data_IF_976839555209
#
_entry.id   IF_976839555209
#
_cell.length_a   1.000
_cell.length_b   1.000
_cell.length_c   1.000
_cell.angle_alpha   90.00
_cell.angle_beta   90.00
_cell.angle_gamma   90.00
#
_symmetry.space_group_name_H-M   'P 1'
#
loop_
_entity.id
_entity.type
_entity.pdbx_description
1 polymer ?
#
# COMPACT_ATOMS: atom_id res chain seq x y z
N UNK A 1 -43.12 -17.61 -0.40
CA UNK A 1 -42.49 -16.33 0.30
C UNK A 1 -42.59 -16.22 1.54
N UNK A 2 -41.30 -15.19 1.85
CA UNK A 2 -41.00 -14.24 1.13
C UNK A 2 -39.79 -13.55 1.10
N UNK A 3 -38.93 -13.18 0.21
CA UNK A 3 -39.58 -12.13 -0.87
C UNK A 3 -38.31 -11.73 -1.35
N UNK A 4 -38.30 -11.54 -2.99
CA UNK A 4 -38.82 -10.00 -3.16
C UNK A 4 -37.03 -9.78 -3.76
N UNK A 5 -36.47 -9.87 -4.30
CA UNK A 5 -35.41 -9.04 -4.40
C UNK A 5 -35.56 -8.52 -5.75
N UNK A 6 -36.02 -6.98 -5.64
CA UNK A 6 -36.10 -5.90 -6.37
C UNK A 6 -34.88 -5.07 -6.40
N UNK A 7 -34.56 -4.49 -7.98
CA UNK A 7 -33.55 -3.63 -7.87
C UNK A 7 -32.86 -2.60 -6.95
N UNK A 8 -31.44 -2.55 -7.21
CA UNK A 8 -30.66 -1.44 -6.80
C UNK A 8 -30.08 -1.10 -5.26
N UNK A 9 -30.02 -1.99 -4.95
CA UNK A 9 -28.74 -2.57 -3.43
C UNK A 9 -27.18 -2.45 -4.41
N UNK A 10 -26.96 -1.09 -4.11
CA UNK A 10 -25.42 -0.81 -4.01
C UNK A 10 -24.38 -1.90 -3.39
N UNK A 11 -23.25 -2.44 -4.38
CA UNK A 11 -22.61 -3.33 -3.84
C UNK A 11 -22.39 -3.38 -2.11
N UNK A 12 -22.50 -4.52 -1.47
CA UNK A 12 -22.42 -4.32 -0.43
C UNK A 12 -21.40 -4.14 0.54
N UNK A 13 -20.53 -4.07 -0.31
CA UNK A 13 -19.02 -3.60 0.03
C UNK A 13 -18.72 -1.95 -0.79
N UNK A 14 -19.48 -1.17 -1.31
CA UNK A 14 -19.00 -0.23 -2.00
C UNK A 14 -18.38 -0.60 -3.59
N UNK A 15 -17.75 -2.30 -3.58
CA UNK A 15 -17.12 -2.30 -4.66
C UNK A 15 -17.72 -3.17 -5.75
N UNK A 16 -17.82 -2.83 -7.45
CA UNK A 16 -18.59 -3.62 -7.76
C UNK A 16 -17.87 -5.47 -8.63
N UNK A 17 -16.86 -5.45 -7.91
CA UNK A 17 -16.14 -6.38 -7.66
C UNK A 17 -16.81 -7.48 -6.65
N UNK A 18 -17.77 -7.01 -5.85
CA UNK A 18 -18.49 -8.04 -4.65
C UNK A 18 -19.64 -8.34 -5.20
N UNK A 19 -19.18 -9.31 -6.26
CA UNK A 19 -20.75 -10.01 -6.97
C UNK A 19 -21.27 -10.85 -6.60
N UNK A 20 -22.53 -11.29 -6.39
CA UNK A 20 -22.92 -12.30 -5.65
C UNK A 20 -22.42 -13.43 -5.83
N UNK A 21 -21.77 -14.13 -6.66
CA UNK A 21 -20.43 -15.21 -7.03
C UNK A 21 -19.67 -15.46 -5.88
N UNK A 22 -18.91 -13.78 -5.57
CA UNK A 22 -17.91 -14.05 -4.75
C UNK A 22 -18.82 -13.65 -3.53
N UNK A 23 -19.91 -13.57 -2.77
CA UNK A 23 -20.03 -13.46 -1.68
C UNK A 23 -20.75 -15.08 -0.87
N UNK A 24 -20.67 -15.97 -2.47
CA UNK A 24 -21.57 -17.42 -2.26
C UNK A 24 -20.35 -18.09 -2.00
N UNK A 25 -18.97 -17.35 -2.30
CA UNK A 25 -17.81 -18.30 -2.44
C UNK A 25 -17.31 -18.65 -1.22
N UNK A 26 -16.88 -20.13 -1.12
CA UNK A 26 -16.74 -21.44 0.10
C UNK A 26 -15.46 -20.52 0.85
N UNK A 27 -15.22 -20.08 1.63
CA UNK A 27 -14.35 -19.93 2.83
C UNK A 27 -14.16 -20.00 3.80
N UNK A 28 -13.72 -21.46 3.72
CA UNK A 28 -13.00 -22.55 4.62
C UNK A 28 -14.50 -22.90 5.27
N UNK A 29 -15.74 -23.38 4.50
CA UNK A 29 -16.65 -23.66 5.55
C UNK A 29 -17.95 -22.78 5.34
N UNK A 30 -17.91 -21.55 5.16
CA UNK A 30 -18.79 -20.41 5.07
C UNK A 30 -18.63 -19.91 3.95
N UNK A 31 -19.64 -18.80 3.26
CA UNK A 31 -19.87 -17.94 2.07
C UNK A 31 -19.26 -16.70 3.07
N UNK A 32 -18.44 -15.92 2.08
CA UNK A 32 -17.96 -15.01 2.29
C UNK A 32 -19.28 -14.07 2.96
N UNK A 33 -19.96 -13.74 2.16
CA UNK A 33 -20.92 -12.56 3.07
C UNK A 33 -21.78 -13.56 4.03
N UNK A 34 -21.17 -14.37 4.73
CA UNK A 34 -22.40 -15.02 5.92
C UNK A 34 -21.28 -14.75 7.07
N UNK A 35 -19.94 -14.92 6.84
CA UNK A 35 -19.19 -14.45 7.43
C UNK A 35 -19.05 -12.62 7.86
N UNK A 36 -19.13 -11.94 6.99
CA UNK A 36 -19.89 -10.49 6.53
C UNK A 36 -20.83 -9.97 7.03
N UNK A 37 -21.99 -10.88 7.25
CA UNK A 37 -23.00 -10.84 7.75
C UNK A 37 -22.95 -11.24 9.50
N UNK A 38 -22.03 -12.13 9.74
CA UNK A 38 -21.84 -12.36 11.11
C UNK A 38 -21.13 -11.37 11.95
N UNK A 39 -20.24 -10.63 11.46
CA UNK A 39 -19.29 -9.87 11.44
C UNK A 39 -20.43 -8.27 11.92
N UNK A 40 -21.36 -8.45 10.99
CA UNK A 40 -22.28 -7.07 11.30
C UNK A 40 -23.40 -7.26 12.30
N UNK A 41 -23.68 -8.74 12.56
CA UNK A 41 -24.55 -8.70 13.95
C UNK A 41 -23.64 -8.75 15.29
N UNK A 42 -22.60 -8.67 15.12
CA UNK A 42 -21.66 -8.95 16.17
C UNK A 42 -21.34 -7.06 16.40
N UNK A 43 -22.13 -6.08 15.74
CA UNK A 43 -21.97 -4.80 15.88
C UNK A 43 -21.07 -3.84 14.73
N UNK A 44 -20.08 -4.69 13.50
CA UNK A 44 -19.16 -4.38 12.61
C UNK A 44 -20.23 -3.65 11.95
N UNK A 45 -19.36 -2.36 10.97
CA UNK A 45 -20.01 -1.88 10.35
C UNK A 45 -19.79 -2.72 8.81
N UNK A 46 -20.37 -2.79 7.63
CA UNK A 46 -20.59 -3.73 6.67
C UNK A 46 -19.40 -3.14 6.08
N UNK A 47 -18.53 -2.01 5.73
CA UNK A 47 -17.82 -2.03 5.07
C UNK A 47 -16.51 -2.40 6.04
N UNK A 48 -16.00 -2.44 7.51
CA UNK A 48 -15.61 -3.15 8.14
C UNK A 48 -15.55 -4.07 8.23
N UNK A 49 -16.29 -5.22 7.97
CA UNK A 49 -16.86 -6.65 8.05
C UNK A 49 -16.43 -6.89 6.70
N UNK A 50 -16.37 -6.56 5.31
CA UNK A 50 -15.89 -6.18 4.37
C UNK A 50 -14.62 -5.81 4.20
N UNK A 51 -13.73 -5.23 5.00
CA UNK A 51 -12.60 -4.71 5.17
C UNK A 51 -11.96 -6.17 5.46
N UNK A 52 -12.30 -6.75 6.55
CA UNK A 52 -11.99 -8.18 7.82
C UNK A 52 -11.74 -9.08 7.00
N UNK A 53 -12.75 -9.43 6.01
CA UNK A 53 -12.69 -11.07 5.41
C UNK A 53 -12.23 -10.90 4.18
N UNK A 54 -12.01 -9.28 3.41
CA UNK A 54 -11.55 -9.62 2.46
C UNK A 54 -10.23 -8.86 2.38
N UNK A 55 -9.55 -8.72 2.76
CA UNK A 55 -8.46 -8.25 3.44
C UNK A 55 -7.49 -9.40 3.94
N UNK A 56 -8.13 -9.71 5.22
CA UNK A 56 -7.15 -10.39 6.11
C UNK A 56 -7.38 -11.74 6.69
N UNK A 57 -8.61 -11.93 6.52
CA UNK A 57 -9.18 -13.59 6.73
C UNK A 57 -9.13 -14.68 5.37
N UNK A 58 -9.20 -13.64 4.23
CA UNK A 58 -9.83 -14.85 3.40
C UNK A 58 -9.38 -13.94 1.99
N UNK A 59 -8.32 -13.52 1.99
CA UNK A 59 -7.81 -12.40 0.66
C UNK A 59 -7.92 -13.34 -0.66
N UNK A 60 -7.54 -14.59 -0.77
CA UNK A 60 -7.92 -15.01 -2.28
C UNK A 60 -9.17 -15.68 -2.77
N UNK A 61 -10.05 -15.93 -1.87
CA UNK A 61 -11.29 -16.32 -1.93
C UNK A 61 -12.03 -14.79 -1.93
N UNK A 62 -12.19 -14.09 -0.77
CA UNK A 62 -13.68 -13.02 -0.80
C UNK A 62 -12.79 -11.35 -0.98
N UNK A 63 -11.55 -11.57 -1.85
CA UNK A 63 -11.28 -10.23 -2.03
C UNK A 63 -11.25 -9.27 -3.15
N UNK A 64 -12.50 -9.94 -4.33
CA UNK A 64 -13.92 -8.83 -4.86
C UNK A 64 -14.26 -8.11 -3.86
N UNK A 65 -14.54 -8.86 -2.62
CA UNK A 65 -15.63 -7.47 -1.80
C UNK A 65 -14.68 -6.49 -0.75
N UNK A 66 -13.49 -6.30 -0.83
CA UNK A 66 -12.39 -5.58 -0.23
C UNK A 66 -12.95 -4.20 -0.76
N UNK A 67 -13.65 -3.11 0.56
CA UNK A 67 -13.68 -1.90 -0.03
C UNK A 67 -12.59 -1.32 -1.15
N UNK A 68 -13.41 -0.38 -2.00
CA UNK A 68 -12.46 0.12 -2.43
C UNK A 68 -11.77 1.10 -1.66
N UNK A 69 -10.34 1.71 -2.16
CA UNK A 69 -9.56 3.20 -1.49
C UNK A 69 -11.03 4.04 -1.38
N UNK A 70 -10.64 4.33 -0.05
CA UNK A 70 -11.53 5.32 0.42
C UNK A 70 -12.17 6.76 -1.12
N UNK A 71 -12.15 7.23 -2.12
CA UNK A 71 -11.32 7.67 -3.07
C UNK A 71 -12.34 7.77 -4.75
N UNK A 72 -13.42 6.50 -4.23
CA UNK A 72 -14.41 6.37 -5.54
C UNK A 72 -15.77 6.71 -5.34
N UNK A 73 -16.07 8.36 -5.55
CA UNK A 73 -17.36 8.38 -5.49
C UNK A 73 -17.94 8.44 -7.10
N UNK A 74 -19.22 7.67 -7.37
CA UNK A 74 -19.81 7.28 -8.81
C UNK A 74 -20.19 7.97 -9.52
N UNK A 75 -19.17 8.67 -10.43
CA UNK A 75 -19.70 9.82 -11.57
C UNK A 75 -18.71 9.95 -12.56
N UNK A 76 -17.78 9.06 -12.55
CA UNK A 76 -17.26 8.85 -13.70
C UNK A 76 -17.01 7.99 -14.52
N UNK A 77 -18.34 6.71 -14.92
CA UNK A 77 -18.28 6.37 -15.76
C UNK A 77 -18.84 6.72 -17.46
N UNK A 78 -18.75 7.74 -17.49
CA UNK A 78 -19.23 7.78 -18.78
C UNK A 78 -18.50 9.40 -19.56
N UNK A 79 -16.86 8.47 -20.10
CA UNK A 79 -15.86 8.94 -21.15
C UNK A 79 -15.01 8.63 -21.40
N UNK A 80 -14.36 6.89 -21.47
CA UNK A 80 -12.80 6.58 -22.08
C UNK A 80 -13.04 5.66 -23.03
N UNK A 81 -13.06 6.31 -24.14
CA UNK A 81 -11.81 5.34 -25.26
C UNK A 81 -10.45 6.20 -25.24
N UNK A 82 -9.68 5.37 -24.16
CA UNK A 82 -8.26 6.34 -24.56
C UNK A 82 -7.19 4.96 -24.03
N UNK A 83 -6.25 4.78 -24.71
CA UNK A 83 -5.24 3.61 -24.04
C UNK A 83 -4.27 3.75 -23.29
N UNK A 84 -3.56 3.34 -22.75
CA UNK A 84 -2.91 3.17 -21.43
C UNK A 84 -2.07 3.65 -21.20
N UNK A 85 -2.05 4.80 -20.63
CA UNK A 85 -0.33 5.55 -19.92
C UNK A 85 -1.15 5.76 -17.93
N UNK A 86 -0.62 5.12 -17.33
CA UNK A 86 -0.12 5.50 -15.90
C UNK A 86 0.28 6.74 -15.71
N UNK A 87 -0.29 7.84 -15.04
CA UNK A 87 -0.18 8.99 -14.82
C UNK A 87 -1.53 9.98 -14.44
N UNK A 88 -1.34 9.63 -13.03
CA UNK A 88 -2.20 10.22 -11.56
C UNK A 88 -1.24 10.64 -10.46
N UNK A 89 -0.07 11.01 -10.83
CA UNK A 89 0.24 12.08 -9.53
C UNK A 89 0.69 11.14 -8.20
N UNK A 90 1.64 11.00 -7.78
CA UNK A 90 2.25 10.23 -6.50
C UNK A 90 3.01 11.84 -5.89
N UNK A 91 2.36 12.62 -5.49
CA UNK A 91 2.94 14.29 -5.34
C UNK A 91 2.53 14.50 -3.92
N UNK A 92 3.37 13.54 -2.58
CA UNK A 92 4.00 13.98 -1.60
C UNK A 92 4.94 14.35 -1.14
N UNK A 93 5.91 13.59 -1.86
CA UNK A 93 7.56 13.21 -1.38
C UNK A 93 8.08 13.32 -2.99
N UNK A 94 9.00 14.44 -2.78
CA UNK A 94 9.97 14.46 -4.20
C UNK A 94 11.48 13.60 -3.41
N UNK A 95 11.75 12.55 -3.96
CA UNK A 95 12.83 12.06 -3.34
C UNK A 95 14.29 12.31 -4.66
N UNK A 96 15.24 12.83 -3.88
CA UNK A 96 16.42 13.35 -4.67
C UNK A 96 17.67 12.51 -3.87
N UNK A 97 18.74 12.87 -4.51
CA UNK A 97 20.10 12.10 -3.23
C UNK A 97 20.92 13.83 -3.08
N UNK A 98 21.39 13.45 -1.81
CA UNK A 98 22.36 14.74 -0.98
C UNK A 98 23.10 15.03 -2.12
N UNK A 99 24.00 13.88 -2.68
CA UNK A 99 24.98 14.03 -4.23
C UNK A 99 24.05 14.15 -4.88
N UNK A 100 23.53 15.38 -5.68
CA UNK A 100 22.57 16.02 -6.69
C UNK A 100 22.74 15.58 -7.98
N UNK A 101 24.27 14.89 -8.03
CA UNK A 101 24.86 14.36 -9.85
C UNK A 101 24.55 12.48 -9.23
N UNK A 102 24.60 11.76 -8.16
CA UNK A 102 24.05 10.31 -8.11
C UNK A 102 23.52 9.69 -6.67
N UNK A 103 22.84 9.07 -7.07
CA UNK A 103 21.91 8.42 -5.80
C UNK A 103 22.69 7.29 -5.20
N UNK A 104 23.86 6.61 -5.72
CA UNK A 104 24.58 5.85 -5.69
C UNK A 104 25.41 6.03 -4.08
N UNK A 105 25.40 5.19 -3.03
CA UNK A 105 26.11 5.06 -1.90
C UNK A 105 25.01 5.20 -0.87
N UNK A 106 25.56 4.57 0.34
CA UNK A 106 24.81 5.32 1.96
C UNK A 106 24.79 6.72 2.14
N UNK A 107 23.79 6.75 3.08
CA UNK A 107 23.25 7.94 3.32
C UNK A 107 24.10 8.24 4.85
N UNK A 108 24.44 9.36 4.66
CA UNK A 108 25.47 9.99 5.92
C UNK A 108 24.91 11.13 6.44
N UNK A 109 24.78 11.76 7.63
CA UNK A 109 24.85 13.17 8.04
C UNK A 109 26.04 13.93 8.21
N UNK A 110 26.03 15.11 8.42
CA UNK A 110 26.95 16.31 7.99
C UNK A 110 28.32 15.38 8.93
N UNK A 111 29.25 15.69 8.26
CA UNK A 111 30.73 15.43 8.75
C UNK A 111 30.68 13.66 8.46
N UNK A 112 29.96 13.02 7.91
CA UNK A 112 30.28 11.43 7.15
C UNK A 112 29.77 10.37 8.45
N UNK A 113 29.06 10.33 8.92
CA UNK A 113 28.53 9.90 10.43
C UNK A 113 27.25 9.42 9.97
N UNK A 114 27.24 8.39 10.19
CA UNK A 114 25.80 7.21 9.84
C UNK A 114 24.52 7.61 10.28
N UNK A 115 24.12 8.51 11.24
CA UNK A 115 23.16 8.90 11.57
C UNK A 115 22.10 8.69 12.36
N UNK A 116 20.86 8.43 12.39
CA UNK A 116 20.04 7.66 13.50
C UNK A 116 19.18 7.12 12.43
N UNK A 117 19.02 6.01 12.23
CA UNK A 117 18.19 5.21 11.44
C UNK A 117 17.67 3.67 12.26
N UNK A 118 17.00 3.50 11.42
CA UNK A 118 15.95 1.82 12.04
C UNK A 118 16.38 0.72 10.39
N UNK A 119 16.73 -0.55 11.19
CA UNK A 119 16.74 -1.25 9.79
C UNK A 119 15.27 -2.39 9.69
N UNK A 120 15.28 -2.66 8.55
CA UNK A 120 14.29 -3.18 7.79
C UNK A 120 15.17 -4.66 7.00
N UNK A 121 14.87 -6.06 7.24
CA UNK A 121 15.22 -6.75 6.53
C UNK A 121 14.20 -7.43 5.73
N UNK A 122 14.37 -8.32 5.10
CA UNK A 122 13.82 -9.16 3.72
C UNK A 122 12.66 -7.72 2.62
N UNK A 123 13.32 -6.27 3.03
CA UNK A 123 12.60 -5.45 1.71
C UNK A 123 13.53 -5.99 0.41
N UNK A 124 12.66 -6.00 -0.40
CA UNK A 124 12.84 -7.17 -1.55
C UNK A 124 13.55 -5.42 -2.83
N UNK A 125 13.14 -4.91 -2.37
CA UNK A 125 13.41 -3.41 -3.63
C UNK A 125 13.55 -2.16 -2.98
N UNK A 126 14.48 -1.37 -3.82
CA UNK A 126 14.24 0.34 -3.12
C UNK A 126 12.89 0.86 -3.46
N UNK A 127 12.46 0.72 -4.03
CA UNK A 127 10.79 0.82 -4.03
C UNK A 127 9.89 1.03 -3.09
N UNK A 128 9.98 -0.62 -2.65
CA UNK A 128 9.33 -1.13 -1.20
C UNK A 128 10.07 -0.23 -0.05
N UNK A 129 11.14 0.12 -0.15
CA UNK A 129 12.09 1.09 0.78
C UNK A 129 11.53 2.36 1.12
N UNK A 130 11.08 2.67 -0.12
CA UNK A 130 11.10 4.34 -0.40
C UNK A 130 9.33 3.80 0.18
N UNK A 131 8.56 3.73 -0.28
CA UNK A 131 7.19 3.55 0.37
C UNK A 131 7.08 3.35 1.89
N UNK A 132 7.97 2.48 2.69
CA UNK A 132 7.98 2.28 4.07
C UNK A 132 8.38 3.73 4.68
N UNK A 133 9.42 4.69 3.91
CA UNK A 133 9.93 5.73 4.21
C UNK A 133 8.75 7.07 3.96
N UNK A 134 7.85 6.31 3.38
CA UNK A 134 6.74 7.08 2.77
C UNK A 134 5.71 7.50 3.56
N UNK A 135 5.17 6.36 3.93
CA UNK A 135 4.60 5.97 5.22
C UNK A 135 4.66 6.41 6.76
N UNK A 136 5.98 7.01 6.88
CA UNK A 136 6.53 7.19 8.42
C UNK A 136 6.27 8.33 7.96
N UNK A 137 6.13 8.66 8.96
CA UNK A 137 5.80 10.48 9.53
C UNK A 137 7.35 10.91 10.01
N UNK A 138 8.28 10.44 10.56
CA UNK A 138 9.84 10.38 11.10
C UNK A 138 10.41 10.52 10.13
N UNK A 139 10.32 9.46 9.02
CA UNK A 139 11.30 9.62 7.69
C UNK A 139 12.00 10.95 7.27
N UNK A 140 12.74 11.06 7.25
CA UNK A 140 13.82 12.09 6.48
C UNK A 140 14.12 11.87 5.41
N UNK A 141 15.01 10.51 5.19
CA UNK A 141 15.61 9.76 4.29
C UNK A 141 15.49 8.13 4.28
N UNK A 142 15.87 7.45 3.19
CA UNK A 142 15.97 6.07 3.34
C UNK A 142 17.19 5.67 2.40
N UNK A 143 17.72 4.64 2.97
CA UNK A 143 18.89 4.16 1.95
C UNK A 143 18.47 2.26 1.79
N UNK A 144 18.69 2.12 0.74
CA UNK A 144 18.29 0.51 -0.04
C UNK A 144 19.92 0.07 -0.13
N UNK A 145 20.22 -1.17 0.46
CA UNK A 145 21.16 -2.03 -0.38
C UNK A 145 20.78 -3.28 -0.44
N UNK A 146 21.32 -3.62 -1.63
CA UNK A 146 21.10 -5.00 -2.19
C UNK A 146 22.19 -5.39 -2.42
N UNK A 147 22.61 -6.68 -2.25
CA UNK A 147 23.38 -7.47 -1.93
C UNK A 147 23.41 -8.76 -2.34
N UNK A 148 24.45 -9.85 -2.82
CA UNK A 148 24.36 -10.99 -3.51
C UNK A 148 23.23 -11.91 -2.30
N UNK A 149 23.22 -11.96 -1.50
CA UNK A 149 23.10 -12.90 -0.44
C UNK A 149 21.69 -11.80 0.36
N UNK A 150 21.68 -10.64 0.27
CA UNK A 150 20.24 -10.11 0.95
C UNK A 150 20.25 -8.39 0.46
N UNK A 151 18.79 -8.55 1.20
CA UNK A 151 18.88 -7.06 0.73
C UNK A 151 18.51 -5.89 2.46
N UNK A 152 19.13 -4.97 2.26
CA UNK A 152 18.67 -4.01 3.87
C UNK A 152 18.42 -2.74 2.97
N UNK A 153 16.87 -2.38 4.08
CA UNK A 153 16.40 -0.94 3.98
C UNK A 153 16.36 -0.52 5.15
N UNK A 154 17.55 0.53 5.73
CA UNK A 154 17.16 1.86 6.17
C UNK A 154 16.50 2.71 6.44
N UNK A 155 15.62 3.15 7.07
CA UNK A 155 14.95 4.58 7.64
C UNK A 155 15.19 5.44 8.39
N UNK A 156 15.76 6.69 8.12
CA UNK A 156 16.30 7.35 8.70
C UNK A 156 15.28 8.43 9.43
N UNK A 157 15.32 9.10 10.69
CA UNK A 157 14.97 9.62 11.04
C UNK A 157 15.74 11.66 11.33
N UNK A 158 16.88 11.14 11.40
CA UNK A 158 18.08 12.18 11.32
C UNK A 158 18.04 12.81 9.89
N UNK A 159 18.48 14.32 9.93
CA UNK A 159 19.18 15.07 8.49
C UNK A 159 19.86 14.41 7.98
N UNK A 160 20.13 13.47 6.78
CA UNK A 160 20.97 12.81 6.12
C UNK A 160 21.40 14.31 5.21
N UNK A 161 22.70 14.46 4.68
CA UNK A 161 23.26 15.13 3.74
C UNK A 161 24.66 14.93 3.09
N UNK A 162 25.05 13.85 3.10
CA UNK A 162 25.82 13.36 2.56
C UNK A 162 25.84 11.99 1.81
N UNK A 163 26.29 11.22 1.02
CA UNK A 163 26.42 10.25 0.34
C UNK A 163 27.70 9.53 0.24
N UNK A 164 28.55 8.68 1.11
CA UNK A 164 29.34 7.63 0.92
C UNK A 164 29.47 6.68 -0.25
N UNK A 165 30.46 6.53 -1.04
CA UNK A 165 30.26 5.37 -2.06
C UNK A 165 30.45 4.35 -1.63
N UNK A 166 29.22 3.24 -2.10
CA UNK A 166 29.28 1.75 -1.26
C UNK A 166 28.58 1.40 -2.16
N UNK A 167 29.06 0.76 -2.89
CA UNK A 167 28.43 -0.60 -4.09
C UNK A 167 27.36 -1.17 -3.94
N UNK A 168 26.03 -1.05 -4.64
CA UNK A 168 24.56 -1.88 -4.54
C UNK A 168 23.77 -0.68 -3.17
N UNK A 169 24.31 -0.35 -2.98
CA UNK A 169 23.53 1.19 -2.30
C UNK A 169 22.66 2.54 -2.72
N UNK A 170 21.64 2.68 -2.27
CA UNK A 170 20.82 4.43 -2.85
C UNK A 170 20.96 5.19 -1.65
N UNK A 171 21.03 5.69 -2.13
CA UNK A 171 20.67 7.43 -0.68
C UNK A 171 19.35 8.15 -1.34
N UNK A 172 18.21 8.70 -0.56
CA UNK A 172 17.27 9.18 -0.85
C UNK A 172 16.86 10.09 -0.04
N UNK A 173 16.37 11.31 -0.06
CA UNK A 173 16.34 12.17 0.89
C UNK A 173 14.49 12.55 0.49
N UNK A 174 13.73 12.66 1.49
CA UNK A 174 12.38 12.78 1.47
C UNK A 174 11.70 13.90 1.55
N UNK A 175 11.70 14.48 0.32
CA UNK A 175 11.45 16.37 0.95
C UNK A 175 9.81 16.24 0.35
N UNK A 176 9.21 17.40 0.85
CA UNK A 176 7.69 17.69 1.15
C UNK A 176 7.76 18.64 0.15
#
# INVERSE_FOLDING_TARGET
>A
APAGQAAGQAAPCGNPLCTAKVLAADAGGHACGARMDWLVSRGSSRQAACHRVAKIEFPAVCGGCAPPPLTANAAQQTLQAQPPHHTAISTRFRWESPDRTSRQGACRVAGGARGVYTEQWGVSSDAECRALCAKDTHCRAYEYGAFKAYSRCEIHSGNVAEVLPVAGTVCYLKII
#
